data_IF_208684717983
#
_entry.id   IF_208684717983
#
_cell.length_a   1.000
_cell.length_b   1.000
_cell.length_c   1.000
_cell.angle_alpha   90.00
_cell.angle_beta   90.00
_cell.angle_gamma   90.00
#
_symmetry.space_group_name_H-M   'P 1'
#
loop_
_entity.id
_entity.type
_entity.pdbx_description
1 polymer ?
#
# COMPACT_ATOMS: atom_id res chain seq x y z
N UNK A 1 15.49 16.66 -5.07
CA UNK A 1 14.35 17.25 -6.23
C UNK A 1 13.32 17.03 -4.79
N UNK A 2 12.75 17.86 -4.20
CA UNK A 2 11.14 18.11 -2.95
C UNK A 2 10.54 17.05 -3.09
N UNK A 3 9.91 16.64 -2.49
CA UNK A 3 8.80 15.65 -2.21
C UNK A 3 7.53 16.30 -1.28
N UNK A 4 6.24 16.28 -1.69
CA UNK A 4 5.18 16.83 -1.25
C UNK A 4 4.96 16.66 0.17
N UNK A 5 4.66 17.50 1.17
CA UNK A 5 4.96 16.94 2.65
C UNK A 5 3.50 17.53 3.27
N UNK A 6 3.01 18.24 2.46
CA UNK A 6 1.19 18.73 2.77
C UNK A 6 0.54 19.48 1.86
N UNK A 7 -0.84 19.19 1.97
CA UNK A 7 -1.75 20.14 0.86
C UNK A 7 -2.89 20.49 1.96
N UNK A 8 -3.19 21.60 1.42
CA UNK A 8 -4.19 22.75 2.14
C UNK A 8 -5.37 22.77 1.41
N UNK A 9 -6.41 21.91 2.13
CA UNK A 9 -7.65 22.57 0.87
C UNK A 9 -8.70 23.29 1.76
N UNK A 10 -9.96 23.57 1.66
CA UNK A 10 -11.09 23.76 2.42
C UNK A 10 -11.42 22.60 3.33
N UNK A 11 -11.15 21.81 3.30
CA UNK A 11 -11.72 20.99 4.38
C UNK A 11 -10.63 20.33 5.21
N UNK A 12 -9.18 21.26 5.23
CA UNK A 12 -8.37 21.41 6.06
C UNK A 12 -7.10 20.73 5.27
N UNK A 13 -5.65 20.11 6.44
CA UNK A 13 -4.66 19.64 5.93
C UNK A 13 -4.37 18.00 5.90
N UNK A 14 -3.74 17.71 4.20
CA UNK A 14 -3.45 16.48 4.67
C UNK A 14 -2.13 16.51 4.51
N UNK A 15 -1.07 15.64 5.23
CA UNK A 15 0.30 15.72 5.70
C UNK A 15 0.81 14.29 4.61
N UNK A 16 2.01 14.34 4.41
CA UNK A 16 2.87 13.38 4.17
C UNK A 16 4.54 12.76 4.39
N UNK A 17 4.27 11.74 4.75
CA UNK A 17 5.80 11.25 5.32
C UNK A 17 6.23 9.89 4.00
N UNK A 18 7.68 10.31 4.08
CA UNK A 18 8.13 9.39 3.06
C UNK A 18 9.76 8.68 3.49
N UNK A 19 10.36 7.49 3.22
CA UNK A 19 11.20 6.99 3.80
C UNK A 19 12.03 7.78 2.89
N UNK A 20 13.58 7.17 3.39
CA UNK A 20 14.91 7.47 2.42
C UNK A 20 14.58 7.29 0.88
N UNK A 21 14.27 5.79 0.22
CA UNK A 21 13.93 5.92 -0.96
C UNK A 21 12.54 6.10 -2.00
N UNK A 22 11.64 6.97 -1.09
CA UNK A 22 10.36 7.81 -1.48
C UNK A 22 9.37 6.84 -1.85
N UNK A 23 9.40 5.73 -0.69
CA UNK A 23 8.02 5.57 -0.37
C UNK A 23 7.31 6.24 0.53
N UNK A 24 5.72 6.69 0.65
CA UNK A 24 5.11 7.46 1.15
C UNK A 24 4.56 6.25 2.44
N UNK A 25 5.24 6.56 3.67
CA UNK A 25 5.44 5.54 4.37
C UNK A 25 4.43 6.01 5.20
N UNK A 26 3.53 7.51 5.23
CA UNK A 26 2.15 7.72 6.35
C UNK A 26 1.78 8.72 5.37
N UNK A 27 0.48 9.26 5.09
CA UNK A 27 -0.79 9.89 5.01
C UNK A 27 -1.48 10.18 6.82
N UNK A 28 -1.04 11.41 6.92
CA UNK A 28 -2.52 12.00 8.48
C UNK A 28 -3.05 13.23 7.39
N UNK A 29 -4.83 12.47 7.53
CA UNK A 29 -5.84 13.07 7.00
C UNK A 29 -6.32 14.29 7.38
N UNK A 30 -7.54 14.95 7.72
CA UNK A 30 -7.19 16.64 8.48
C UNK A 30 -8.27 16.40 9.36
N UNK A 31 -8.43 14.91 9.59
CA UNK A 31 -9.51 14.58 10.87
C UNK A 31 -8.57 13.81 11.97
N UNK A 32 -7.19 13.46 11.79
CA UNK A 32 -5.99 13.27 12.28
C UNK A 32 -5.76 12.11 12.15
N UNK A 33 -6.76 11.12 11.60
CA UNK A 33 -6.43 9.77 11.23
C UNK A 33 -5.10 9.20 10.50
N UNK A 34 -4.56 8.26 10.69
CA UNK A 34 -3.27 7.80 9.75
C UNK A 34 -3.08 7.05 9.33
N UNK A 35 -3.04 7.25 7.53
CA UNK A 35 -3.03 5.97 6.88
C UNK A 35 -1.33 5.63 6.86
N UNK A 36 -0.85 4.48 7.05
CA UNK A 36 0.64 4.21 7.50
C UNK A 36 0.57 2.53 6.64
N UNK A 37 1.64 3.03 5.58
CA UNK A 37 2.05 1.97 4.52
C UNK A 37 3.58 0.87 4.40
N UNK A 38 3.70 0.33 4.94
CA UNK A 38 4.57 -0.36 4.94
C UNK A 38 5.69 -1.40 4.20
N UNK A 39 6.67 -0.72 3.73
CA UNK A 39 7.50 -1.80 2.30
C UNK A 39 8.92 -2.41 2.70
N UNK A 40 9.20 -3.03 2.22
CA UNK A 40 10.13 -3.64 1.97
C UNK A 40 11.43 -4.02 1.24
N UNK A 41 12.43 -4.01 1.20
CA UNK A 41 13.50 -4.79 0.16
C UNK A 41 13.60 -3.40 -0.36
N UNK A 42 13.54 -3.19 -1.77
CA UNK A 42 13.55 -2.33 -2.86
C UNK A 42 12.09 -0.82 -3.10
N UNK A 43 11.11 -1.43 -2.10
CA UNK A 43 10.21 -0.30 -2.07
C UNK A 43 8.79 -1.48 -2.01
N UNK A 44 9.04 -2.37 -2.00
CA UNK A 44 7.73 -3.49 -2.07
C UNK A 44 6.64 -3.34 -0.81
N UNK A 45 5.31 -2.46 -1.45
CA UNK A 45 4.39 -2.58 -0.13
C UNK A 45 3.87 -3.88 0.32
N UNK A 46 3.95 -3.93 1.67
CA UNK A 46 3.85 -4.64 2.28
C UNK A 46 2.48 -5.23 3.28
N UNK A 47 1.87 -3.61 3.85
CA UNK A 47 0.89 -3.75 4.27
C UNK A 47 0.29 -2.07 4.23
N UNK A 48 -1.16 -1.48 4.41
CA UNK A 48 -1.98 -0.56 4.51
C UNK A 48 -2.80 -0.37 5.82
N UNK A 49 -2.35 0.09 6.76
CA UNK A 49 -3.51 0.31 7.81
C UNK A 49 -3.58 1.92 8.35
N UNK A 50 -4.98 1.71 8.68
CA UNK A 50 -5.46 3.41 9.47
C UNK A 50 -5.60 3.30 10.39
N UNK A 51 -5.12 4.36 11.29
CA UNK A 51 -5.07 4.43 13.03
C UNK A 51 -4.88 2.78 13.32
N UNK A 52 -3.90 1.94 12.79
CA UNK A 52 -3.59 0.50 13.68
C UNK A 52 -5.08 -0.83 13.23
N UNK A 53 -5.63 -0.11 12.81
CA UNK A 53 -6.43 -1.13 11.54
C UNK A 53 -5.58 -1.36 10.71
N UNK A 54 -5.45 -2.52 10.07
CA UNK A 54 -5.15 -3.21 8.94
C UNK A 54 -5.87 -2.92 7.61
N UNK A 55 -6.23 -2.33 6.61
CA UNK A 55 -6.77 -2.23 5.79
C UNK A 55 -6.26 -3.34 4.51
N UNK A 56 -5.26 -4.06 3.91
CA UNK A 56 -4.28 -4.48 3.22
C UNK A 56 -3.29 -5.20 2.96
N UNK A 57 -3.23 -6.21 3.28
CA UNK A 57 -1.62 -6.76 3.17
C UNK A 57 -1.49 -7.08 1.77
N UNK A 58 -0.20 -7.58 1.61
CA UNK A 58 0.52 -8.23 0.03
C UNK A 58 1.45 -9.45 0.25
N UNK A 59 0.99 -10.04 -0.26
CA UNK A 59 2.06 -11.10 -0.38
C UNK A 59 3.04 -11.75 -1.68
N UNK A 60 3.88 -11.89 -2.03
CA UNK A 60 4.80 -11.70 -3.36
C UNK A 60 5.07 -13.43 -3.42
N UNK A 61 5.78 -13.41 -4.92
CA UNK A 61 6.32 -14.88 -5.48
C UNK A 61 8.06 -14.23 -5.20
N UNK A 62 8.99 -14.54 -5.34
CA UNK A 62 9.99 -14.57 -6.03
C UNK A 62 10.56 -13.55 -6.73
N UNK A 63 9.59 -13.28 -8.01
CA UNK A 63 9.70 -12.32 -8.72
C UNK A 63 9.02 -11.09 -8.47
N UNK A 64 8.86 -10.79 -7.36
CA UNK A 64 7.72 -9.57 -6.67
C UNK A 64 6.78 -9.38 -6.94
N UNK A 65 5.86 -10.21 -7.70
CA UNK A 65 5.09 -10.23 -8.26
C UNK A 65 3.99 -10.78 -7.15
N UNK A 66 2.68 -10.18 -6.89
CA UNK A 66 2.00 -10.01 -5.99
C UNK A 66 0.86 -11.56 -5.65
N UNK A 67 0.58 -12.00 -5.34
CA UNK A 67 0.06 -13.36 -5.44
C UNK A 67 -0.84 -13.73 -4.48
N UNK A 68 -1.18 -12.87 -3.24
CA UNK A 68 -2.28 -12.45 -2.51
C UNK A 68 -2.64 -11.00 -2.36
N UNK A 69 -4.24 -10.94 -1.59
CA UNK A 69 -4.21 -9.49 -1.04
C UNK A 69 -5.38 -9.73 -0.48
N UNK A 70 -5.47 -9.02 1.07
CA UNK A 70 -6.47 -8.88 1.90
C UNK A 70 -7.19 -7.23 1.53
N UNK A 71 -8.12 -7.44 1.57
CA UNK A 71 -9.34 -6.43 1.53
C UNK A 71 -10.39 -6.19 2.53
N UNK A 72 -10.04 -6.15 3.62
CA UNK A 72 -11.20 -5.98 4.53
C UNK A 72 -11.56 -7.37 4.77
N UNK A 73 -12.76 -8.06 4.72
CA UNK A 73 -12.92 -9.24 5.11
C UNK A 73 -12.30 -10.21 3.67
N UNK A 74 -12.24 -9.71 2.33
CA UNK A 74 -12.14 -10.11 1.32
C UNK A 74 -10.52 -10.53 0.84
N UNK A 75 -10.77 -12.03 0.29
CA UNK A 75 -8.64 -11.84 0.20
C UNK A 75 -9.17 -12.44 -1.49
N UNK A 76 -7.89 -11.70 -2.14
CA UNK A 76 -8.03 -12.34 -3.77
C UNK A 76 -6.45 -13.06 -4.37
N UNK A 77 -6.32 -14.11 -4.53
CA UNK A 77 -5.23 -14.51 -5.04
C UNK A 77 -4.74 -14.34 -6.81
N UNK A 78 -4.03 -14.33 -7.11
CA UNK A 78 -3.71 -14.50 -8.76
C UNK A 78 -2.57 -15.37 -8.95
N UNK A 79 -2.61 -16.16 -9.85
CA UNK A 79 -1.86 -16.88 -10.20
C UNK A 79 -1.06 -16.34 -11.64
N UNK A 80 0.01 -16.72 -12.42
CA UNK A 80 1.00 -16.29 -13.53
C UNK A 80 1.41 -17.28 -14.41
N UNK A 81 1.34 -16.97 -15.53
CA UNK A 81 1.86 -18.00 -16.25
C UNK A 81 3.50 -17.91 -16.40
N UNK A 82 3.82 -18.80 -17.41
CA UNK A 82 5.20 -18.83 -17.43
C UNK A 82 5.96 -17.61 -18.16
N UNK A 83 4.93 -16.66 -18.81
CA UNK A 83 5.72 -15.56 -19.72
C UNK A 83 5.32 -14.13 -18.53
N UNK A 84 4.80 -14.62 -17.23
CA UNK A 84 4.18 -13.52 -16.35
C UNK A 84 3.24 -13.09 -16.47
N UNK A 85 2.21 -13.42 -17.72
CA UNK A 85 0.73 -13.03 -17.63
C UNK A 85 -0.09 -13.17 -16.03
N UNK A 86 -0.84 -12.16 -16.11
CA UNK A 86 -2.27 -12.78 -15.14
C UNK A 86 -2.75 -14.26 -15.96
N UNK A 87 -2.81 -14.94 -15.22
CA UNK A 87 -3.41 -16.29 -15.54
C UNK A 87 -4.87 -16.86 -14.98
N UNK A 88 -4.97 -16.14 -13.76
CA UNK A 88 -5.88 -16.19 -12.87
C UNK A 88 -6.28 -15.43 -11.90
N UNK A 89 -7.37 -14.68 -11.43
CA UNK A 89 -7.47 -14.01 -10.22
C UNK A 89 -8.87 -14.69 -9.72
N UNK A 90 -8.70 -15.22 -8.23
CA UNK A 90 -9.71 -15.68 -7.08
C UNK A 90 -9.84 -14.59 -6.60
N UNK A 91 -11.39 -14.74 -5.56
CA UNK A 91 -11.95 -13.32 -4.76
C UNK A 91 -12.42 -14.31 -3.49
N UNK A 92 -12.32 -14.09 -2.83
CA UNK A 92 -13.40 -14.65 -1.35
C UNK A 92 -13.64 -13.79 -0.19
#
# INVERSE_FOLDING_TARGET
MGRLTSESGEQGVVKYEWDALGNRTGTTLPDGRRIRSLYYGSGHLLNIALDDLPLTGFSRDTLHREVSRTQGALTSRSSYDRLGRLHQRDVF
#
